data_IF_262348965249
#
_entry.id   IF_262348965249
#
_cell.length_a   1.000
_cell.length_b   1.000
_cell.length_c   1.000
_cell.angle_alpha   90.00
_cell.angle_beta   90.00
_cell.angle_gamma   90.00
#
_symmetry.space_group_name_H-M   'P 1'
#
loop_
_entity.id
_entity.type
_entity.pdbx_description
1 polymer ?
#
# COMPACT_ATOMS: atom_id res chain seq x y z
N UNK A 1 16.04 -4.53 -18.35
CA UNK A 1 15.70 -4.38 -17.31
C UNK A 1 14.93 -3.64 -16.95
N UNK A 2 13.87 -3.76 -16.97
CA UNK A 2 12.64 -3.43 -17.70
C UNK A 2 11.89 -2.86 -16.21
N UNK A 3 12.72 -2.85 -14.76
CA UNK A 3 12.49 -2.31 -13.50
C UNK A 3 11.69 -1.48 -13.09
N UNK A 4 11.59 -0.09 -13.81
CA UNK A 4 11.65 1.18 -13.58
C UNK A 4 10.68 1.51 -13.29
N UNK A 5 9.11 0.94 -13.74
CA UNK A 5 7.47 1.31 -13.18
C UNK A 5 6.76 0.98 -12.14
N UNK A 6 7.41 -0.75 -11.59
CA UNK A 6 6.69 -0.86 -10.62
C UNK A 6 7.55 -1.01 -9.06
N UNK A 7 8.46 -0.21 -9.16
CA UNK A 7 9.41 0.37 -8.19
C UNK A 7 9.23 1.63 -7.81
N UNK A 8 8.78 2.60 -9.05
CA UNK A 8 7.37 3.97 -8.59
C UNK A 8 6.58 3.76 -8.14
N UNK A 9 5.94 2.86 -8.31
CA UNK A 9 4.44 2.87 -7.97
C UNK A 9 4.21 1.95 -6.19
N UNK A 10 5.31 0.91 -5.63
CA UNK A 10 6.05 0.65 -4.86
C UNK A 10 6.17 1.89 -4.11
N UNK A 11 6.90 2.89 -4.70
CA UNK A 11 7.78 3.60 -3.78
C UNK A 11 7.10 4.80 -3.32
N UNK A 12 5.66 5.79 -4.24
CA UNK A 12 4.56 6.06 -3.76
C UNK A 12 3.71 5.62 -2.56
N UNK A 13 3.21 4.06 -2.76
CA UNK A 13 3.05 3.54 -1.41
C UNK A 13 3.84 3.86 -0.26
N UNK A 14 5.11 4.19 -0.15
CA UNK A 14 6.02 3.87 0.68
C UNK A 14 5.85 5.52 1.08
N UNK A 15 5.60 6.71 0.01
CA UNK A 15 5.93 8.23 0.51
C UNK A 15 4.68 7.95 1.32
N UNK A 16 3.40 7.31 0.65
CA UNK A 16 2.15 7.46 1.21
C UNK A 16 1.77 7.36 2.65
N UNK A 17 2.30 6.24 2.74
CA UNK A 17 2.50 5.73 4.34
C UNK A 17 3.39 6.05 5.33
N UNK A 18 4.21 7.19 5.04
CA UNK A 18 5.18 8.07 5.34
C UNK A 18 4.40 9.26 5.96
N UNK A 19 3.38 10.00 5.01
CA UNK A 19 2.66 11.08 5.62
C UNK A 19 1.40 10.81 6.06
N UNK A 20 0.85 9.44 5.87
CA UNK A 20 0.11 9.23 6.73
C UNK A 20 0.55 9.19 8.43
N UNK A 21 1.71 8.53 8.92
CA UNK A 21 2.78 8.33 9.71
C UNK A 21 2.91 9.88 10.14
N UNK A 22 3.41 10.70 9.45
CA UNK A 22 3.64 12.28 10.15
C UNK A 22 2.60 12.96 10.00
N UNK A 23 1.18 12.48 9.50
CA UNK A 23 0.13 13.31 9.71
C UNK A 23 -0.13 13.33 10.85
N UNK A 24 0.02 11.79 11.60
CA UNK A 24 -0.25 11.57 12.97
C UNK A 24 0.23 12.27 14.38
N UNK A 25 1.74 12.10 14.36
CA UNK A 25 2.87 12.16 15.06
C UNK A 25 3.26 13.22 15.07
N UNK A 26 3.21 14.19 14.43
CA UNK A 26 3.66 15.73 14.30
C UNK A 26 3.97 16.52 14.95
N UNK A 27 2.37 17.14 15.95
CA UNK A 27 2.16 17.95 16.37
C UNK A 27 0.45 17.78 17.12
N UNK A 28 0.07 17.96 18.09
CA UNK A 28 -1.35 17.84 18.60
C UNK A 28 -2.10 19.06 18.17
N UNK A 29 -1.69 19.81 17.56
CA UNK A 29 -2.15 21.41 17.16
C UNK A 29 -2.41 20.82 15.62
N UNK A 30 -1.43 19.84 14.61
CA UNK A 30 -2.06 19.68 13.39
C UNK A 30 -1.64 18.07 13.23
N UNK A 31 -2.11 17.46 14.36
CA UNK A 31 -2.23 15.37 14.01
C UNK A 31 -3.96 15.35 13.38
N UNK A 32 -4.25 14.48 13.07
CA UNK A 32 -5.49 13.84 11.86
C UNK A 32 -6.24 13.82 13.47
N UNK A 33 -7.51 14.16 13.40
CA UNK A 33 -8.14 13.99 14.57
C UNK A 33 -8.53 12.29 14.87
N UNK A 34 -8.66 11.92 16.43
CA UNK A 34 -8.70 10.35 16.19
C UNK A 34 -9.88 9.56 15.67
N UNK A 35 -10.64 10.66 15.56
CA UNK A 35 -11.66 10.40 14.33
C UNK A 35 -11.37 9.49 13.24
N UNK A 36 -10.35 9.75 12.71
CA UNK A 36 -10.36 9.24 11.32
C UNK A 36 -9.55 8.15 11.19
N UNK A 37 -10.13 7.14 10.29
CA UNK A 37 -9.14 5.59 10.44
C UNK A 37 -9.98 4.97 11.35
N UNK A 38 -11.30 5.35 12.08
CA UNK A 38 -12.19 4.59 12.86
C UNK A 38 -11.71 3.40 13.41
N UNK A 39 -11.38 2.15 13.88
CA UNK A 39 -10.90 1.15 14.68
C UNK A 39 -9.94 0.59 13.36
N UNK A 40 -9.17 1.26 12.94
CA UNK A 40 -7.82 1.12 11.95
C UNK A 40 -7.04 1.83 12.94
N UNK A 41 -7.65 3.10 13.65
CA UNK A 41 -6.72 4.08 13.95
C UNK A 41 -6.04 3.22 14.59
N UNK A 42 -5.70 2.28 15.93
CA UNK A 42 -4.94 1.72 16.77
C UNK A 42 -3.84 0.76 15.95
N UNK A 43 -4.29 0.33 15.06
CA UNK A 43 -3.32 -0.54 14.21
C UNK A 43 -1.92 0.77 13.75
N UNK A 44 -2.45 1.62 13.36
CA UNK A 44 -0.87 2.56 12.81
C UNK A 44 -0.32 3.12 14.23
N UNK A 45 -1.40 3.48 15.33
CA UNK A 45 -0.41 4.32 16.63
C UNK A 45 0.44 2.99 17.11
N UNK A 46 -0.24 2.47 17.59
CA UNK A 46 0.65 1.49 18.07
C UNK A 46 0.72 0.04 18.09
N UNK A 47 0.51 -0.41 16.56
CA UNK A 47 1.19 -2.16 15.95
C UNK A 47 1.77 -1.35 14.77
N UNK A 48 2.49 -0.19 14.23
CA UNK A 48 3.47 0.27 13.61
C UNK A 48 2.69 -0.62 12.01
N UNK A 49 1.86 -0.64 11.93
CA UNK A 49 0.85 -1.08 10.25
C UNK A 49 1.80 -0.28 9.01
N UNK A 50 1.66 0.76 9.05
CA UNK A 50 2.37 1.58 8.31
C UNK A 50 3.45 1.92 7.76
N UNK A 51 4.51 1.55 8.88
CA UNK A 51 5.58 1.37 9.22
C UNK A 51 6.18 0.14 8.38
N UNK A 52 5.37 -0.82 8.98
CA UNK A 52 5.73 -2.64 8.80
C UNK A 52 5.48 -2.39 7.15
N UNK A 53 4.61 -2.47 6.50
CA UNK A 53 4.01 -2.20 4.83
C UNK A 53 5.03 -1.25 4.43
N UNK A 54 5.71 -0.45 4.84
CA UNK A 54 6.58 0.63 4.02
C UNK A 54 7.96 -0.59 4.42
N UNK A 55 8.32 -0.97 5.12
CA UNK A 55 9.64 -1.50 5.39
C UNK A 55 9.18 -2.95 4.22
N UNK A 56 8.23 -3.60 4.52
CA UNK A 56 8.35 -4.50 3.45
C UNK A 56 7.72 -4.15 1.83
N UNK A 57 7.68 -3.25 1.34
CA UNK A 57 7.56 -2.51 0.04
C UNK A 57 8.86 -2.41 -0.22
N UNK A 58 10.02 -1.65 0.81
CA UNK A 58 11.37 -1.82 0.51
C UNK A 58 12.07 -2.12 0.22
N UNK A 59 11.92 -3.54 0.88
CA UNK A 59 12.65 -4.82 0.63
C UNK A 59 12.05 -5.82 -0.50
N UNK A 60 10.35 -5.32 -1.12
CA UNK A 60 9.62 -6.23 -2.06
C UNK A 60 10.09 -4.98 -3.46
N UNK A 61 11.22 -4.16 -3.39
CA UNK A 61 11.47 -3.24 -4.76
C UNK A 61 12.90 -3.89 -4.94
N UNK A 62 13.62 -4.47 -4.31
CA UNK A 62 14.86 -5.23 -4.20
C UNK A 62 14.74 -6.92 -4.75
N UNK A 63 13.39 -6.98 -4.54
CA UNK A 63 13.45 -8.84 -4.74
C UNK A 63 12.72 -9.08 -6.30
N UNK A 64 13.62 -8.05 -7.16
CA UNK A 64 12.98 -7.82 -8.71
C UNK A 64 13.85 -8.97 -9.87
N UNK A 65 14.51 -9.99 -9.50
CA UNK A 65 15.06 -11.34 -9.79
C UNK A 65 14.18 -12.08 -9.40
N UNK A 66 13.07 -11.86 -8.37
CA UNK A 66 11.87 -13.03 -8.43
C UNK A 66 10.69 -12.16 -8.36
N UNK A 67 10.18 -11.60 -9.41
CA UNK A 67 9.02 -11.12 -9.76
C UNK A 67 7.89 -12.24 -8.71
N UNK A 68 7.90 -13.11 -9.14
CA UNK A 68 6.72 -14.30 -8.65
C UNK A 68 6.48 -14.03 -6.87
N UNK A 69 7.44 -13.76 -6.55
CA UNK A 69 7.36 -13.63 -5.21
C UNK A 69 7.18 -11.76 -4.71
N UNK A 70 7.64 -11.30 -5.68
CA UNK A 70 7.00 -9.53 -5.46
C UNK A 70 5.50 -9.51 -5.94
N UNK A 71 5.01 -10.10 -6.72
CA UNK A 71 3.70 -10.27 -6.56
C UNK A 71 2.41 -10.92 -5.37
N UNK A 72 3.21 -12.08 -4.89
CA UNK A 72 2.62 -12.13 -3.85
C UNK A 72 2.96 -11.84 -2.71
N UNK A 73 4.03 -11.28 -2.34
CA UNK A 73 4.65 -9.94 -1.21
C UNK A 73 3.29 -8.99 -1.67
N UNK A 74 2.79 -8.32 -2.65
CA UNK A 74 2.10 -7.38 -3.10
C UNK A 74 0.67 -7.73 -2.84
N UNK A 75 0.07 -9.03 -3.05
CA UNK A 75 -1.02 -9.71 -2.66
C UNK A 75 -1.04 -9.80 -1.07
N UNK A 76 -0.46 -10.21 -0.89
CA UNK A 76 -0.58 -10.02 1.15
C UNK A 76 -0.66 -8.91 1.68
N UNK A 77 -0.03 -7.53 0.76
CA UNK A 77 -0.21 -6.29 1.05
C UNK A 77 -1.74 -5.75 1.26
N UNK A 78 -2.03 -6.28 -0.34
CA UNK A 78 -3.67 -6.02 -0.32
C UNK A 78 -4.62 -6.91 0.41
N UNK A 79 -3.95 -7.88 0.80
CA UNK A 79 -5.31 -8.51 2.11
C UNK A 79 -5.35 -7.71 3.61
N UNK A 80 -4.08 -7.29 4.16
CA UNK A 80 -3.64 -6.41 5.23
C UNK A 80 -4.33 -4.80 4.93
N UNK A 81 -4.87 -4.24 3.85
CA UNK A 81 -5.47 -3.21 3.61
C UNK A 81 -6.48 -3.31 3.29
N UNK A 82 -7.30 -4.88 2.86
CA UNK A 82 -8.42 -4.83 3.11
C UNK A 82 -9.16 -4.90 4.19
N UNK A 83 -8.41 -5.74 5.55
CA UNK A 83 -8.55 -5.66 7.09
C UNK A 83 -8.58 -4.48 7.41
N UNK A 84 -7.49 -3.24 7.07
CA UNK A 84 -7.55 -2.44 7.71
C UNK A 84 -8.86 -1.57 6.49
N UNK A 85 -9.19 -1.55 5.40
CA UNK A 85 -10.70 -0.98 4.91
C UNK A 85 -11.72 -1.53 5.83
N UNK A 86 -11.80 -2.80 5.98
CA UNK A 86 -12.76 -3.06 6.98
C UNK A 86 -13.06 -2.61 8.29
N UNK A 87 -12.23 -2.66 9.17
CA UNK A 87 -12.20 -1.90 10.36
C UNK A 87 -12.38 0.15 9.90
N UNK A 88 -12.53 0.76 9.07
CA UNK A 88 -13.16 1.98 9.02
C UNK A 88 -14.27 1.57 8.39
N UNK A 89 -14.71 0.95 8.09
CA UNK A 89 -16.41 0.67 8.12
C UNK A 89 -17.23 0.07 9.30
N UNK A 90 -16.87 -0.46 10.41
CA UNK A 90 -16.76 -1.07 11.33
C UNK A 90 -17.67 -0.37 12.36
N UNK A 91 -18.39 -0.07 13.28
CA UNK A 91 -18.84 0.14 14.40
C UNK A 91 -19.64 1.62 13.64
N UNK A 92 -19.49 2.24 12.49
CA UNK A 92 -19.63 4.01 11.83
C UNK A 92 -20.80 3.35 10.48
N UNK A 93 -21.46 4.54 10.81
CA UNK A 93 -22.53 5.10 9.77
C UNK A 93 -21.97 4.71 8.31
N UNK A 94 -22.30 4.03 7.46
CA UNK A 94 -21.67 4.08 5.62
C UNK A 94 -21.40 5.65 4.97
N UNK A 95 -22.41 6.44 6.38
CA UNK A 95 -21.76 8.14 5.54
C UNK A 95 -20.77 8.64 6.02
N UNK A 96 -20.63 8.61 7.72
CA UNK A 96 -19.46 8.86 8.30
C UNK A 96 -17.96 8.64 7.81
N UNK A 97 -17.95 6.46 7.10
CA UNK A 97 -16.73 6.38 6.73
C UNK A 97 -16.31 6.43 5.06
N UNK A 98 -17.39 7.03 4.49
CA UNK A 98 -17.06 7.52 2.73
C UNK A 98 -16.61 8.92 3.03
N UNK A 99 -17.13 9.86 3.86
CA UNK A 99 -16.39 11.11 4.34
C UNK A 99 -15.22 10.93 4.59
N UNK A 100 -14.55 9.84 5.16
CA UNK A 100 -13.04 9.74 6.01
C UNK A 100 -12.18 9.79 4.95
N UNK A 101 -11.34 11.14 5.36
CA UNK A 101 -10.17 10.80 4.12
C UNK A 101 -8.99 10.04 4.58
N UNK A 102 -9.09 9.04 5.19
CA UNK A 102 -8.79 7.44 5.72
C UNK A 102 -9.27 6.61 4.31
N UNK A 103 -10.19 6.77 3.63
CA UNK A 103 -10.80 6.41 2.48
C UNK A 103 -9.89 6.59 1.31
N UNK A 104 -9.36 7.62 1.47
CA UNK A 104 -8.42 8.03 0.06
C UNK A 104 -7.64 6.98 0.16
N UNK A 105 -6.51 6.78 1.20
CA UNK A 105 -5.19 6.43 1.92
C UNK A 105 -5.80 5.00 1.08
N UNK A 106 -6.88 3.90 1.27
CA UNK A 106 -6.93 2.83 0.77
C UNK A 106 -6.97 3.26 -0.55
N UNK A 107 -7.51 3.64 -0.85
CA UNK A 107 -8.31 3.57 -2.57
C UNK A 107 -6.93 3.84 -3.66
N UNK A 108 -5.89 4.63 -2.70
CA UNK A 108 -4.35 4.96 -3.65
C UNK A 108 -3.65 3.80 -3.49
N UNK A 109 -3.94 3.40 -2.10
CA UNK A 109 -2.67 2.04 -2.16
C UNK A 109 -3.08 1.02 -2.72
N UNK A 110 -4.41 0.84 -3.08
CA UNK A 110 -4.53 -0.23 -3.97
C UNK A 110 -4.44 -0.13 -5.36
N UNK A 111 -4.76 1.15 -5.46
CA UNK A 111 -4.25 1.48 -6.63
C UNK A 111 -2.91 1.69 -7.39
N UNK A 112 -2.39 1.89 -6.58
CA UNK A 112 -0.59 1.66 -7.04
C UNK A 112 -0.18 0.09 -6.81
N UNK A 113 -0.81 -0.26 -5.75
CA UNK A 113 -0.60 -1.89 -5.57
C UNK A 113 -0.87 -2.76 -7.08
N UNK A 114 -2.12 -2.43 -7.47
CA UNK A 114 -2.54 -2.85 -8.56
C UNK A 114 -1.68 -2.78 -10.13
N UNK A 115 -1.34 -1.33 -10.25
CA UNK A 115 -0.75 -1.05 -11.16
C UNK A 115 0.96 -1.55 -11.14
N UNK A 116 1.44 -1.65 -9.97
CA UNK A 116 3.18 -2.70 -9.35
C UNK A 116 2.43 -3.80 -9.75
N UNK A 117 1.51 -4.82 -9.88
CA UNK A 117 1.41 -5.71 -10.37
C UNK A 117 1.51 -6.23 -11.51
N UNK A 118 0.52 -5.22 -12.67
CA UNK A 118 0.19 -4.93 -13.59
C UNK A 118 1.62 -4.65 -14.46
N UNK A 119 2.57 -4.06 -14.07
CA UNK A 119 3.61 -3.61 -14.66
C UNK A 119 4.44 -4.92 -14.43
N UNK A 120 4.75 -5.66 -13.08
CA UNK A 120 5.76 -6.83 -13.40
C UNK A 120 5.10 -7.95 -14.35
N UNK A 121 4.06 -8.30 -14.34
CA UNK A 121 3.51 -8.96 -15.56
C UNK A 121 3.41 -8.50 -16.77
N UNK A 122 3.67 -7.46 -16.95
CA UNK A 122 3.97 -6.70 -18.38
C UNK A 122 5.61 -7.07 -18.71
N UNK A 123 6.12 -7.04 -17.48
CA UNK A 123 7.87 -7.44 -18.10
C UNK A 123 8.18 -9.03 -17.43
N UNK A 124 7.38 -9.57 -17.16
CA UNK A 124 7.38 -10.91 -17.33
C UNK A 124 7.02 -11.69 -18.58
N UNK A 125 6.20 -11.10 -19.65
CA UNK A 125 5.66 -11.02 -20.62
C UNK A 125 6.43 -10.72 -21.54
N UNK A 126 7.28 -9.74 -21.81
CA UNK A 126 8.69 -9.13 -22.57
C UNK A 126 9.52 -10.21 -22.45
N UNK A 127 10.28 -10.44 -21.32
CA UNK A 127 10.96 -11.73 -21.16
C UNK A 127 11.04 -12.76 -21.79
N UNK A 128 9.75 -13.33 -21.83
CA UNK A 128 9.22 -14.60 -21.73
C UNK A 128 8.61 -14.76 -23.40
N UNK A 129 8.68 -13.52 -23.71
CA UNK A 129 8.31 -13.36 -25.06
C UNK A 129 9.79 -13.23 -26.32
N UNK A 130 10.75 -13.02 -25.07
CA UNK A 130 12.10 -12.63 -26.08
C UNK A 130 12.53 -13.65 -26.00
N UNK A 131 12.46 -14.38 -24.61
CA UNK A 131 13.11 -16.29 -24.91
C UNK A 131 12.50 -16.98 -25.61
N UNK A 132 11.50 -16.35 -26.44
CA UNK A 132 10.94 -17.66 -27.36
C UNK A 132 11.65 -17.49 -28.73
N UNK A 133 12.18 -16.17 -29.03
CA UNK A 133 12.58 -16.20 -30.39
C UNK A 133 14.26 -16.77 -30.45
N UNK A 134 14.81 -16.96 -29.11
CA UNK A 134 16.17 -17.38 -29.42
C UNK A 134 15.91 -19.19 -28.66
#
# INVERSE_FOLDING_TARGET
MIQRVQSIYMLLIVITNLLVIISIDSNPEMSLPESYFGFFRPYINDYFFSEIISVLLIINIFLFKRPNLQINLLRIIILSLIFGLLNLFDERSFEKSITDPALVYFLISFLFIVLSIRSIKKDLKIISSSNRIR
#
